data_IF_366990292273
#
_entry.id   IF_366990292273
#
_cell.length_a   1.000
_cell.length_b   1.000
_cell.length_c   1.000
_cell.angle_alpha   90.00
_cell.angle_beta   90.00
_cell.angle_gamma   90.00
#
_symmetry.space_group_name_H-M   'P 1'
#
loop_
_entity.id
_entity.type
_entity.pdbx_description
1 polymer ?
#
# COMPACT_ATOMS: atom_id res chain seq x y z
N UNK A 1 18.75 7.10 -14.30
CA UNK A 1 18.73 8.18 -15.02
C UNK A 1 20.29 8.55 -15.21
N UNK A 2 21.01 8.73 -13.40
CA UNK A 2 22.15 9.14 -13.70
C UNK A 2 23.32 8.82 -14.51
N UNK A 3 23.30 6.70 -14.52
CA UNK A 3 24.21 6.07 -15.97
C UNK A 3 23.93 6.63 -16.50
N UNK A 4 22.80 6.64 -17.36
CA UNK A 4 22.21 7.25 -18.93
C UNK A 4 22.61 8.58 -18.99
N UNK A 5 22.46 9.52 -18.36
CA UNK A 5 23.27 11.10 -18.33
C UNK A 5 24.72 11.13 -17.95
N UNK A 6 25.81 9.61 -18.75
CA UNK A 6 26.85 10.13 -18.36
C UNK A 6 27.78 10.29 -17.35
N UNK A 7 26.62 10.56 -16.10
CA UNK A 7 27.42 10.66 -14.81
C UNK A 7 28.28 9.84 -14.21
N UNK A 8 28.54 8.98 -14.59
CA UNK A 8 29.30 7.63 -13.56
C UNK A 8 30.57 8.20 -12.96
N UNK A 9 31.15 9.19 -13.29
CA UNK A 9 32.03 9.60 -12.21
C UNK A 9 32.18 10.70 -10.69
N UNK A 10 30.54 10.40 -10.99
CA UNK A 10 29.98 11.79 -9.86
C UNK A 10 29.94 11.07 -8.46
N UNK A 11 29.97 11.89 -7.40
CA UNK A 11 29.98 11.46 -6.15
C UNK A 11 28.45 11.17 -5.64
N UNK A 12 27.41 11.76 -5.75
CA UNK A 12 25.93 11.54 -6.02
C UNK A 12 25.85 9.97 -6.46
N UNK A 13 26.31 9.36 -7.41
CA UNK A 13 26.63 8.07 -8.47
C UNK A 13 26.69 7.19 -7.09
N UNK A 14 28.65 7.13 -6.27
CA UNK A 14 28.84 6.66 -5.19
C UNK A 14 27.52 6.46 -4.05
N UNK A 15 27.61 7.57 -3.91
CA UNK A 15 26.16 7.47 -2.71
C UNK A 15 25.35 6.61 -2.88
N UNK A 16 24.64 6.61 -3.91
CA UNK A 16 23.67 5.82 -4.39
C UNK A 16 24.07 4.42 -4.65
N UNK A 17 25.29 3.93 -5.08
CA UNK A 17 26.28 2.68 -4.70
C UNK A 17 25.89 2.21 -3.65
N UNK A 18 26.27 2.54 -2.92
CA UNK A 18 26.78 2.19 -1.14
C UNK A 18 25.19 2.08 -0.55
N UNK A 19 24.22 3.16 -1.06
CA UNK A 19 23.36 3.12 -0.34
C UNK A 19 22.56 1.53 -0.92
N UNK A 20 22.43 1.28 -1.92
CA UNK A 20 22.18 -0.25 -2.53
C UNK A 20 22.83 -1.17 -1.85
N UNK A 21 24.38 -0.72 -1.83
CA UNK A 21 24.94 -2.18 -1.15
C UNK A 21 24.69 -2.29 0.29
N UNK A 22 24.29 -1.65 1.09
CA UNK A 22 23.61 -1.74 2.45
C UNK A 22 22.30 -2.40 2.49
N UNK A 23 21.45 -1.93 1.55
CA UNK A 23 19.94 -2.63 1.27
C UNK A 23 20.04 -4.04 0.85
N UNK A 24 21.16 -4.55 0.39
CA UNK A 24 21.21 -5.45 -0.53
C UNK A 24 21.90 -6.78 0.55
N UNK A 25 22.28 -6.45 1.70
CA UNK A 25 23.23 -6.99 2.85
C UNK A 25 22.41 -8.14 3.13
N UNK A 26 21.11 -8.56 3.45
CA UNK A 26 20.71 -9.01 3.66
C UNK A 26 19.02 -9.70 2.39
N UNK A 27 19.38 -9.35 1.18
CA UNK A 27 18.80 -9.98 0.27
C UNK A 27 19.41 -10.56 0.02
N UNK A 28 19.37 -12.04 0.18
CA UNK A 28 19.72 -13.39 -0.81
C UNK A 28 19.00 -14.21 -0.25
N UNK A 29 18.38 -15.21 -1.41
CA UNK A 29 17.36 -16.20 -1.59
C UNK A 29 17.49 -16.71 -3.00
N UNK A 30 16.88 -17.42 -3.47
CA UNK A 30 16.52 -17.85 -4.78
C UNK A 30 15.21 -17.96 -5.25
N UNK A 31 14.88 -17.59 -6.61
CA UNK A 31 13.73 -17.26 -7.20
C UNK A 31 13.30 -18.09 -8.63
N UNK A 32 12.56 -18.67 -8.54
CA UNK A 32 12.21 -19.73 -9.93
C UNK A 32 11.06 -19.00 -10.59
N UNK A 33 11.98 -18.73 -11.80
CA UNK A 33 11.48 -17.90 -12.75
C UNK A 33 11.20 -18.98 -14.00
N UNK A 34 9.47 -18.65 -14.55
CA UNK A 34 8.68 -19.34 -15.96
C UNK A 34 9.62 -18.22 -17.07
N UNK A 35 9.95 -18.93 -17.56
CA UNK A 35 9.94 -18.26 -19.01
C UNK A 35 9.30 -18.39 -20.50
N UNK A 36 8.09 -18.09 -20.78
CA UNK A 36 7.15 -18.34 -21.85
C UNK A 36 7.12 -16.87 -22.78
N UNK A 37 6.99 -17.50 -24.28
CA UNK A 37 7.05 -16.33 -25.16
C UNK A 37 7.45 -14.90 -24.97
N UNK A 38 8.75 -14.88 -24.21
CA UNK A 38 9.09 -13.65 -24.18
C UNK A 38 8.88 -13.12 -22.69
N UNK A 39 7.86 -13.88 -22.22
CA UNK A 39 7.46 -13.41 -20.69
C UNK A 39 8.51 -14.10 -19.62
N UNK A 40 8.72 -13.17 -18.69
CA UNK A 40 9.32 -13.94 -17.67
C UNK A 40 8.74 -14.10 -16.54
N UNK A 41 7.75 -15.03 -15.50
CA UNK A 41 6.88 -14.54 -15.06
C UNK A 41 7.66 -15.62 -13.34
N UNK A 42 8.04 -14.52 -12.01
CA UNK A 42 8.21 -15.34 -10.87
C UNK A 42 7.34 -16.41 -10.37
N UNK A 43 7.65 -17.70 -10.28
CA UNK A 43 6.86 -18.84 -9.41
C UNK A 43 6.87 -19.02 -8.12
N UNK A 44 8.37 -19.16 -8.02
CA UNK A 44 8.39 -19.36 -6.12
C UNK A 44 9.67 -18.35 -5.65
N UNK A 45 9.76 -18.08 -4.73
CA UNK A 45 10.65 -16.98 -3.97
C UNK A 45 11.17 -18.39 -3.07
N UNK A 46 12.22 -17.97 -2.56
CA UNK A 46 13.22 -18.57 -1.27
C UNK A 46 14.33 -17.92 -0.77
N UNK A 47 13.93 -17.51 0.79
CA UNK A 47 15.16 -16.81 1.11
C UNK A 47 15.35 -17.24 3.18
N UNK A 48 16.96 -17.78 2.84
CA UNK A 48 16.86 -18.11 4.32
C UNK A 48 16.74 -17.08 5.68
N UNK A 49 16.82 -15.71 4.83
CA UNK A 49 16.62 -14.41 5.74
C UNK A 49 15.29 -13.73 5.32
N UNK A 50 13.92 -14.40 4.89
CA UNK A 50 12.62 -14.16 4.80
C UNK A 50 12.01 -13.63 5.81
N UNK A 51 11.36 -12.62 5.35
CA UNK A 51 10.40 -11.56 6.91
C UNK A 51 9.06 -12.01 6.55
N UNK A 52 9.18 -12.62 5.57
CA UNK A 52 7.86 -13.87 5.26
C UNK A 52 7.67 -14.62 6.08
N UNK A 53 6.62 -14.92 7.05
CA UNK A 53 6.61 -15.86 8.17
C UNK A 53 5.37 -16.45 8.03
N UNK A 54 4.82 -17.81 7.48
CA UNK A 54 3.83 -17.91 7.12
C UNK A 54 2.45 -18.12 8.95
N UNK A 55 3.01 -18.22 9.63
CA UNK A 55 1.90 -17.95 10.83
C UNK A 55 1.32 -16.82 11.31
N UNK A 56 2.12 -16.01 10.70
CA UNK A 56 1.57 -14.04 10.79
C UNK A 56 0.86 -14.33 9.57
N UNK A 57 0.97 -14.56 8.64
CA UNK A 57 0.39 -14.48 6.96
C UNK A 57 -1.40 -15.36 7.32
N UNK A 58 -1.14 -16.01 8.15
CA UNK A 58 -2.63 -17.01 7.90
C UNK A 58 -3.36 -16.64 8.34
N UNK A 59 -4.64 -17.18 8.72
CA UNK A 59 -5.81 -16.50 9.32
C UNK A 59 -6.32 -17.40 9.73
N UNK A 60 -5.25 -18.92 10.14
CA UNK A 60 -5.67 -19.90 11.08
C UNK A 60 -5.51 -20.54 12.62
N UNK A 61 -4.22 -19.01 12.93
CA UNK A 61 -3.98 -19.40 14.27
C UNK A 61 -4.32 -17.63 15.31
N UNK A 62 -5.52 -17.94 16.06
CA UNK A 62 -5.81 -16.42 16.85
C UNK A 62 -4.26 -16.33 17.90
N UNK A 63 -3.70 -16.53 17.96
CA UNK A 63 -2.64 -16.89 18.96
C UNK A 63 -1.31 -15.69 18.35
N UNK A 64 -1.37 -15.94 17.14
CA UNK A 64 0.05 -14.94 16.73
C UNK A 64 -0.15 -12.96 16.95
N UNK A 65 -1.10 -12.48 16.90
CA UNK A 65 -1.56 -11.20 16.70
C UNK A 65 -2.53 -10.79 16.95
N UNK A 66 -2.13 -10.01 17.81
CA UNK A 66 -3.63 -9.47 18.66
C UNK A 66 -4.36 -7.93 17.70
N UNK A 67 -5.28 -8.70 17.56
CA UNK A 67 -5.96 -7.97 16.29
C UNK A 67 -6.53 -6.12 16.62
N UNK A 68 -6.70 -6.19 18.09
CA UNK A 68 -7.45 -5.18 18.73
C UNK A 68 -6.39 -4.17 18.38
N UNK A 69 -5.06 -4.36 18.42
CA UNK A 69 -4.07 -3.01 17.60
C UNK A 69 -4.31 -2.40 16.59
N UNK A 70 -5.36 -2.98 15.63
CA UNK A 70 -5.47 -2.41 14.45
C UNK A 70 -6.20 -0.80 14.48
N UNK A 71 -7.12 -1.10 15.24
CA UNK A 71 -8.26 0.02 15.95
C UNK A 71 -6.74 1.46 16.49
N UNK A 72 -6.35 1.24 17.06
CA UNK A 72 -5.64 2.10 17.63
C UNK A 72 -4.75 3.18 16.33
N UNK A 73 -3.85 2.08 15.71
CA UNK A 73 -3.30 2.22 14.41
C UNK A 73 -4.11 3.08 13.44
N UNK A 74 -5.08 2.58 13.27
CA UNK A 74 -6.35 3.21 12.18
C UNK A 74 -6.31 4.64 12.72
N UNK A 75 -7.14 5.12 14.08
CA UNK A 75 -7.66 6.21 14.44
C UNK A 75 -5.87 7.00 14.02
N UNK A 76 -4.89 6.79 14.67
CA UNK A 76 -3.41 7.32 14.65
C UNK A 76 -3.01 7.73 13.53
N UNK A 77 -3.20 7.06 12.61
CA UNK A 77 -2.34 6.50 10.98
C UNK A 77 -3.63 7.94 10.32
N UNK A 78 -5.00 8.09 10.45
CA UNK A 78 -5.99 8.61 9.70
C UNK A 78 -6.11 10.46 10.51
N UNK A 79 -5.64 10.43 11.89
CA UNK A 79 -5.81 11.62 12.63
C UNK A 79 -5.33 12.67 11.68
N UNK A 80 -3.85 12.81 11.19
CA UNK A 80 -3.87 13.95 10.03
C UNK A 80 -4.97 14.44 9.11
N UNK A 81 -5.23 13.26 8.34
CA UNK A 81 -6.94 13.28 7.41
C UNK A 81 -7.68 14.05 8.12
N UNK A 82 -7.86 13.53 9.00
CA UNK A 82 -8.94 13.92 10.22
C UNK A 82 -9.48 15.31 10.27
N UNK A 83 -8.22 16.09 10.76
CA UNK A 83 -7.64 17.12 11.16
C UNK A 83 -7.92 18.27 10.00
N UNK A 84 -7.34 17.87 8.87
CA UNK A 84 -6.90 18.38 7.51
C UNK A 84 -8.58 18.30 7.35
N UNK A 85 -9.64 17.65 7.25
CA UNK A 85 -10.69 17.70 6.72
C UNK A 85 -11.65 18.74 7.66
N UNK A 86 -11.30 18.08 9.21
CA UNK A 86 -12.22 19.61 9.95
C UNK A 86 -11.47 20.90 9.85
N UNK A 87 -10.52 21.36 9.14
CA UNK A 87 -9.99 22.42 9.10
C UNK A 87 -10.27 22.76 7.49
N UNK A 88 -11.06 21.93 6.69
CA UNK A 88 -11.86 22.64 5.35
C UNK A 88 -10.31 22.63 4.87
N UNK A 89 -9.43 22.27 5.15
CA UNK A 89 -8.36 21.69 3.30
C UNK A 89 -9.03 20.74 2.74
N UNK A 90 -9.39 21.25 1.82
CA UNK A 90 -9.18 20.36 0.70
C UNK A 90 -8.05 20.05 0.20
N UNK A 91 -7.80 18.80 0.26
CA UNK A 91 -6.40 18.21 -0.38
C UNK A 91 -6.53 18.65 -1.73
N UNK A 92 -6.15 19.45 -2.06
CA UNK A 92 -6.31 19.86 -3.91
C UNK A 92 -5.72 18.62 -4.29
N UNK A 93 -6.74 17.80 -4.67
CA UNK A 93 -6.03 17.32 -6.09
C UNK A 93 -5.74 17.47 -7.27
N UNK A 94 -4.22 17.18 -7.13
CA UNK A 94 -3.42 17.36 -7.74
C UNK A 94 -3.13 16.68 -9.07
N UNK A 95 -3.93 17.41 -10.48
CA UNK A 95 -4.47 17.12 -11.73
C UNK A 95 -5.32 18.15 -12.02
N UNK A 96 -5.39 19.18 -12.28
CA UNK A 96 -4.95 19.83 -13.46
C UNK A 96 -4.08 21.14 -13.47
N UNK A 97 -2.95 21.06 -13.46
CA UNK A 97 -2.08 22.30 -14.42
C UNK A 97 -1.96 21.67 -15.30
N UNK A 98 -3.03 22.07 -16.68
CA UNK A 98 -2.84 21.76 -17.92
C UNK A 98 -3.66 23.03 -18.63
N UNK A 99 -3.19 23.83 -18.88
CA UNK A 99 -3.33 25.30 -19.83
C UNK A 99 -4.52 26.01 -19.45
N UNK A 100 -4.64 26.97 -19.73
CA UNK A 100 -5.30 28.32 -19.12
C UNK A 100 -6.74 28.00 -20.05
N UNK A 101 -6.99 27.34 -21.38
CA UNK A 101 -8.03 27.22 -22.55
C UNK A 101 -8.56 26.46 -23.30
N UNK A 102 -9.53 25.92 -22.76
CA UNK A 102 -9.96 24.33 -23.25
C UNK A 102 -11.68 24.57 -23.05
N UNK A 103 -12.69 25.53 -23.77
CA UNK A 103 -13.79 25.84 -23.78
C UNK A 103 -14.62 24.40 -24.82
N UNK A 104 -15.04 23.70 -23.24
CA UNK A 104 -15.72 22.48 -23.37
C UNK A 104 -16.28 21.50 -22.18
N UNK A 105 -15.88 22.29 -20.95
CA UNK A 105 -15.79 21.25 -19.51
C UNK A 105 -17.13 21.93 -18.88
N UNK A 106 -18.18 21.69 -18.64
CA UNK A 106 -19.05 22.07 -17.58
C UNK A 106 -18.11 22.22 -16.31
N UNK A 107 -18.57 22.77 -15.14
CA UNK A 107 -18.39 22.56 -14.09
C UNK A 107 -19.57 21.22 -13.23
N UNK A 108 -18.74 20.16 -12.74
CA UNK A 108 -19.00 19.25 -11.92
C UNK A 108 -19.75 19.96 -10.53
N UNK A 109 -21.26 20.08 -10.53
CA UNK A 109 -21.80 20.16 -9.22
C UNK A 109 -21.75 19.06 -8.55
N UNK A 110 -21.47 19.13 -8.04
CA UNK A 110 -21.53 18.63 -6.43
C UNK A 110 -22.32 18.47 -5.57
N UNK A 111 -22.56 17.00 -4.80
CA UNK A 111 -23.93 17.33 -4.31
C UNK A 111 -24.34 18.07 -2.77
N UNK A 112 -25.16 18.79 -3.11
CA UNK A 112 -25.56 20.22 -1.92
C UNK A 112 -25.36 19.24 -0.56
N UNK A 113 -24.88 19.92 0.38
CA UNK A 113 -24.44 19.69 1.78
C UNK A 113 -25.92 19.09 2.67
N UNK A 114 -26.24 17.97 2.84
CA UNK A 114 -26.71 17.68 4.46
C UNK A 114 -25.88 17.75 5.24
N UNK A 115 -26.87 18.05 6.60
CA UNK A 115 -25.64 17.18 7.55
C UNK A 115 -25.48 16.14 7.93
N UNK A 116 -24.30 15.75 8.53
CA UNK A 116 -23.42 14.46 8.38
C UNK A 116 -24.14 13.61 9.96
N UNK A 117 -24.73 12.71 8.92
CA UNK A 117 -25.31 11.54 10.33
C UNK A 117 -24.66 10.72 10.78
N UNK A 118 -24.24 10.33 12.00
CA UNK A 118 -22.63 9.76 13.04
C UNK A 118 -23.06 8.45 12.18
N UNK A 119 -22.38 7.45 11.09
CA UNK A 119 -22.76 6.43 11.11
C UNK A 119 -22.94 5.17 12.43
N UNK A 120 -23.71 5.10 13.03
CA UNK A 120 -24.20 4.18 14.31
C UNK A 120 -23.48 2.94 13.50
N UNK A 121 -22.52 2.42 14.15
CA UNK A 121 -22.34 1.06 13.34
C UNK A 121 -23.32 -0.07 14.79
N UNK A 122 -24.17 -0.83 14.10
CA UNK A 122 -24.78 -1.69 14.26
C UNK A 122 -23.94 -3.46 14.68
N UNK A 123 -24.28 -4.07 16.11
CA UNK A 123 -23.22 -5.31 15.79
C UNK A 123 -24.01 -6.36 15.13
N UNK A 124 -23.39 -7.03 14.31
CA UNK A 124 -24.45 -8.12 13.65
C UNK A 124 -23.80 -9.16 14.63
N UNK A 125 -25.14 -9.96 14.66
CA UNK A 125 -25.49 -11.19 15.52
C UNK A 125 -25.05 -12.54 14.97
N UNK A 126 -24.45 -13.01 14.93
CA UNK A 126 -23.96 -14.50 15.52
C UNK A 126 -23.66 -15.49 14.20
N UNK A 127 -23.11 -16.25 14.13
CA UNK A 127 -22.17 -17.21 12.88
C UNK A 127 -23.00 -18.24 12.29
N UNK A 128 -23.11 -18.30 11.20
CA UNK A 128 -23.76 -19.08 10.14
C UNK A 128 -22.30 -19.47 9.33
N UNK A 129 -21.47 -20.77 9.42
CA UNK A 129 -22.10 -22.02 8.76
C UNK A 129 -21.63 -22.84 9.83
N UNK A 130 -22.39 -23.82 9.46
CA UNK A 130 -22.55 -25.41 10.08
C UNK A 130 -20.95 -26.45 9.49
N UNK A 131 -20.69 -27.60 10.32
CA UNK A 131 -19.75 -28.21 10.01
C UNK A 131 -20.04 -29.09 8.14
N UNK A 132 -18.69 -29.69 7.52
CA UNK A 132 -18.60 -30.55 6.55
C UNK A 132 -17.94 -30.67 5.56
N UNK A 133 -16.46 -31.06 5.88
CA UNK A 133 -16.01 -32.16 4.97
C UNK A 133 -14.48 -31.76 4.99
N UNK A 134 -13.52 -32.91 5.22
CA UNK A 134 -12.19 -33.10 4.55
C UNK A 134 -12.10 -34.07 3.08
N UNK A 135 -11.59 -33.80 2.26
CA UNK A 135 -10.73 -34.73 1.82
C UNK A 135 -9.63 -33.79 1.02
#
# INVERSE_FOLDING_TARGET
RLVYDGRWFTSVRDSISHCCERIAQRTTGEVVVRLYKGTATTIQRKSPLSLYSEDFATFGEEEVYNQKHAEGFIRLFTLPERIAALNGMQLTTGREALLPDDPGVAPFIGPRTGPLAQPEFKPVRDPIIKEGNAV
#
